data_IF_562676033225
#
_entry.id   IF_562676033225
#
_cell.length_a   1.000
_cell.length_b   1.000
_cell.length_c   1.000
_cell.angle_alpha   90.00
_cell.angle_beta   90.00
_cell.angle_gamma   90.00
#
_symmetry.space_group_name_H-M   'P 1'
#
loop_
_entity.id
_entity.type
_entity.pdbx_description
1 polymer ?
#
# COMPACT_ATOMS: atom_id res chain seq x y z
N UNK A 1 -1.85 -16.45 21.19
CA UNK A 1 -2.75 -16.17 21.21
C UNK A 1 -2.65 -14.34 20.61
N UNK A 2 -3.38 -14.55 19.21
CA UNK A 2 -3.57 -13.02 19.24
C UNK A 2 -4.73 -11.58 19.64
N UNK A 3 -4.00 -11.04 20.26
CA UNK A 3 -4.75 -9.94 20.78
C UNK A 3 -5.94 -9.37 20.18
N UNK A 4 -6.96 -9.13 20.78
CA UNK A 4 -8.20 -9.07 20.02
C UNK A 4 -7.93 -6.81 19.53
N UNK A 5 -7.66 -6.81 20.61
CA UNK A 5 -7.21 -4.83 20.27
C UNK A 5 -6.74 -4.67 19.11
N UNK A 6 -5.20 -5.30 18.86
CA UNK A 6 -4.78 -5.03 18.05
C UNK A 6 -4.88 -5.75 16.24
N UNK A 7 -5.81 -6.78 16.44
CA UNK A 7 -6.71 -7.31 15.16
C UNK A 7 -7.50 -6.26 14.47
N UNK A 8 -8.67 -5.86 15.54
CA UNK A 8 -9.25 -4.79 15.65
C UNK A 8 -8.70 -3.66 15.13
N UNK A 9 -7.43 -3.13 15.42
CA UNK A 9 -6.72 -1.52 15.26
C UNK A 9 -5.97 -2.22 13.27
N UNK A 10 -5.74 -3.06 13.20
CA UNK A 10 -4.93 -3.88 11.86
C UNK A 10 -5.90 -3.98 10.70
N UNK A 11 -7.50 -4.41 11.33
CA UNK A 11 -8.47 -4.65 10.45
C UNK A 11 -9.33 -3.25 9.83
N UNK A 12 -9.32 -1.94 10.92
CA UNK A 12 -9.69 -0.79 10.43
C UNK A 12 -8.43 0.11 9.72
N UNK A 13 -7.82 -0.38 9.84
CA UNK A 13 -6.25 0.18 9.02
C UNK A 13 -6.34 -0.06 7.65
N UNK A 14 -6.59 -1.54 7.58
CA UNK A 14 -6.53 -2.36 5.96
C UNK A 14 -7.81 -1.86 5.17
N UNK A 15 -9.20 -1.63 5.89
CA UNK A 15 -10.39 -1.11 5.36
C UNK A 15 -9.88 0.46 5.37
N UNK A 16 -9.61 0.56 5.90
CA UNK A 16 -9.08 2.21 5.03
C UNK A 16 -8.11 2.47 4.20
N UNK A 17 -7.38 1.80 4.06
CA UNK A 17 -6.00 1.49 3.13
C UNK A 17 -6.81 0.79 1.71
N UNK A 18 -7.46 0.01 1.79
CA UNK A 18 -8.41 -0.80 0.92
C UNK A 18 -9.17 0.50 0.14
N UNK A 19 -9.64 1.11 0.76
CA UNK A 19 -10.75 2.14 0.68
C UNK A 19 -9.96 3.16 -0.31
N UNK A 20 -8.42 3.12 -0.17
CA UNK A 20 -8.05 4.54 -1.24
C UNK A 20 -7.97 4.02 -2.66
N UNK A 21 -8.29 2.82 -3.34
CA UNK A 21 -8.34 2.43 -4.34
C UNK A 21 -9.33 2.73 -5.12
N UNK A 22 -9.33 2.48 -6.65
CA UNK A 22 -10.65 2.09 -7.36
C UNK A 22 -11.25 1.06 -6.90
N UNK A 23 -12.29 1.06 -6.35
CA UNK A 23 -12.72 -0.58 -6.07
C UNK A 23 -14.23 -0.17 -6.74
N UNK A 24 -14.75 -2.04 -7.16
CA UNK A 24 -15.57 -2.12 -8.27
C UNK A 24 -16.98 -2.30 -7.22
N UNK A 25 -16.80 -2.14 -5.98
CA UNK A 25 -17.89 -2.20 -5.14
C UNK A 25 -16.70 -1.14 -3.56
N UNK A 26 -17.96 -0.65 -3.07
CA UNK A 26 -17.35 0.03 -1.49
C UNK A 26 -17.45 -1.11 -0.58
N UNK A 27 -16.51 -0.60 0.56
CA UNK A 27 -16.02 -1.92 1.52
C UNK A 27 -16.53 -0.89 2.70
N UNK A 28 -16.88 -1.74 3.77
CA UNK A 28 -17.50 -1.01 4.95
C UNK A 28 -16.72 -1.96 6.21
N UNK A 29 -16.78 -3.26 6.21
CA UNK A 29 -15.63 -3.92 7.23
C UNK A 29 -14.67 -4.94 6.30
N UNK A 30 -13.95 -5.79 7.47
CA UNK A 30 -12.94 -6.71 6.71
C UNK A 30 -13.52 -7.57 6.36
N UNK A 31 -15.17 -8.17 6.64
CA UNK A 31 -15.37 -9.50 6.28
C UNK A 31 -15.95 -8.86 4.45
N UNK A 32 -16.28 -7.94 4.04
CA UNK A 32 -16.04 -7.40 2.91
C UNK A 32 -14.85 -7.77 1.50
N UNK A 33 -13.62 -8.42 1.98
CA UNK A 33 -12.52 -8.54 1.76
C UNK A 33 -12.69 -10.33 1.38
N UNK A 34 -13.46 -10.39 2.29
CA UNK A 34 -13.38 -12.15 2.47
C UNK A 34 -14.23 -12.83 1.20
N UNK A 35 -14.27 -12.62 -0.41
CA UNK A 35 -14.17 -13.28 -1.71
C UNK A 35 -13.29 -12.48 -2.43
N UNK A 36 -12.91 -11.98 -2.15
CA UNK A 36 -11.15 -11.53 -2.38
C UNK A 36 -11.43 -10.34 -3.88
N UNK A 37 -12.72 -9.76 -3.96
CA UNK A 37 -12.87 -8.97 -4.96
C UNK A 37 -12.40 -7.63 -5.01
N UNK A 38 -12.25 -7.39 -3.40
CA UNK A 38 -11.67 -5.44 -2.78
C UNK A 38 -10.01 -6.19 -3.49
N UNK A 39 -9.48 -7.09 -2.95
CA UNK A 39 -7.96 -7.22 -3.20
C UNK A 39 -8.03 -7.71 -4.49
N UNK A 40 -8.68 -7.99 -5.32
CA UNK A 40 -8.37 -8.37 -6.87
C UNK A 40 -8.29 -6.71 -7.54
N UNK A 41 -9.26 -5.89 -7.05
CA UNK A 41 -9.08 -4.61 -7.58
C UNK A 41 -8.13 -3.71 -7.31
N UNK A 42 -7.58 -4.07 -6.11
CA UNK A 42 -6.32 -2.64 -5.45
C UNK A 42 -5.08 -3.46 -6.27
N UNK A 43 -5.02 -5.16 -6.25
CA UNK A 43 -3.70 -5.69 -6.87
C UNK A 43 -3.87 -5.19 -8.73
N UNK A 44 -4.91 -5.35 -8.88
CA UNK A 44 -5.21 -4.77 -10.72
C UNK A 44 -5.06 -3.76 -10.67
N UNK A 45 -5.31 -2.76 -9.41
CA UNK A 45 -4.72 -1.29 -9.77
C UNK A 45 -3.14 -0.84 -10.13
N UNK A 46 -1.92 -1.97 -9.19
CA UNK A 46 -1.11 -2.37 -8.77
C UNK A 46 -0.45 -2.37 -10.57
N UNK A 47 -0.68 -3.85 -10.86
CA UNK A 47 -0.33 -4.41 -12.46
C UNK A 47 -1.54 -4.91 -12.75
N UNK A 48 -1.94 -4.62 -13.48
CA UNK A 48 -3.38 -5.01 -14.47
C UNK A 48 -2.96 -6.15 -15.12
N UNK A 49 -1.40 -6.57 -15.62
CA UNK A 49 -1.18 -7.17 -16.51
C UNK A 49 -1.14 -8.77 -15.80
N UNK A 50 -0.89 -8.71 -14.77
CA UNK A 50 -0.74 -9.75 -13.65
C UNK A 50 -1.77 -9.98 -12.99
N UNK A 51 -2.62 -9.32 -12.57
CA UNK A 51 -3.92 -9.68 -11.66
C UNK A 51 -4.86 -8.73 -12.91
N UNK A 52 -5.62 -10.00 -13.77
CA UNK A 52 -6.28 -9.88 -14.70
C UNK A 52 -7.85 -10.03 -13.59
N UNK A 53 -8.72 -8.92 -13.77
CA UNK A 53 -10.14 -9.17 -13.46
C UNK A 53 -11.02 -10.13 -14.47
N UNK A 54 -11.60 -11.16 -13.47
CA UNK A 54 -12.80 -12.05 -13.95
C UNK A 54 -13.57 -11.33 -14.79
N UNK A 55 -13.38 -12.00 -16.11
CA UNK A 55 -14.82 -11.29 -17.28
C UNK A 55 -16.06 -11.38 -16.58
N UNK A 56 -16.22 -11.76 -15.28
CA UNK A 56 -17.51 -11.84 -14.82
C UNK A 56 -17.64 -11.34 -13.59
N UNK A 57 -18.10 -10.25 -13.02
CA UNK A 57 -18.35 -10.05 -11.64
C UNK A 57 -19.29 -11.38 -11.11
N UNK A 58 -18.23 -11.85 -9.90
CA UNK A 58 -18.75 -13.02 -9.31
C UNK A 58 -20.06 -12.43 -8.34
N UNK A 59 -20.88 -13.12 -8.53
CA UNK A 59 -22.12 -13.63 -7.49
C UNK A 59 -21.67 -14.10 -6.26
N UNK A 60 -20.41 -14.06 -6.06
CA UNK A 60 -19.69 -15.10 -4.81
C UNK A 60 -20.28 -14.86 -3.50
N UNK A 61 -20.85 -13.12 -3.28
CA UNK A 61 -21.07 -12.99 -1.76
C UNK A 61 -21.88 -13.93 -1.07
N UNK A 62 -22.86 -14.30 -1.65
CA UNK A 62 -24.03 -15.34 -0.86
C UNK A 62 -23.64 -16.67 -1.36
N UNK A 63 -22.67 -17.61 -1.84
CA UNK A 63 -22.35 -18.89 -1.99
C UNK A 63 -20.72 -18.77 -1.21
N UNK A 64 -20.30 -19.31 -0.10
CA UNK A 64 -18.95 -19.80 0.09
C UNK A 64 -17.79 -20.36 -0.35
N UNK A 65 -18.81 -21.26 -1.40
CA UNK A 65 -17.97 -22.03 -2.58
C UNK A 65 -17.38 -21.19 -3.66
N UNK A 66 -18.46 -20.22 -3.80
CA UNK A 66 -17.90 -19.20 -5.03
C UNK A 66 -16.42 -18.61 -4.32
N UNK A 67 -16.72 -18.12 -3.17
CA UNK A 67 -15.76 -16.96 -2.46
C UNK A 67 -14.59 -18.11 -2.91
N UNK A 68 -14.64 -18.87 -2.18
CA UNK A 68 -13.41 -19.93 -1.73
C UNK A 68 -12.72 -20.21 -3.16
N UNK A 69 -13.40 -20.42 -4.19
CA UNK A 69 -12.95 -19.97 -5.63
C UNK A 69 -12.22 -18.88 -6.13
N UNK A 70 -13.03 -18.18 -5.48
CA UNK A 70 -11.72 -16.49 -5.77
C UNK A 70 -11.01 -16.40 -5.14
N UNK A 71 -10.79 -16.81 -3.60
CA UNK A 71 -9.32 -16.34 -3.15
C UNK A 71 -8.32 -17.66 -3.63
N UNK A 72 -8.96 -18.86 -4.08
CA UNK A 72 -7.67 -19.42 -3.98
C UNK A 72 -7.33 -18.99 -5.60
N UNK A 73 -8.14 -18.46 -7.00
CA UNK A 73 -7.06 -17.88 -7.53
C UNK A 73 -6.65 -16.72 -7.28
N UNK A 74 -6.92 -15.64 -6.72
CA UNK A 74 -6.27 -14.39 -6.25
C UNK A 74 -5.26 -14.72 -5.25
N UNK A 75 -5.03 -16.17 -4.51
CA UNK A 75 -4.30 -16.87 -3.78
C UNK A 75 -2.69 -16.91 -5.01
N UNK A 76 -3.16 -17.79 -5.96
CA UNK A 76 -2.29 -18.24 -6.81
C UNK A 76 -1.96 -17.12 -7.54
N UNK A 77 -2.73 -15.66 -7.74
CA UNK A 77 -1.97 -14.73 -8.39
C UNK A 77 -1.12 -14.11 -7.72
N UNK A 78 -1.06 -13.31 -6.47
CA UNK A 78 -0.42 -13.30 -5.32
C UNK A 78 0.84 -14.43 -5.30
N UNK A 79 0.99 -15.33 -4.90
CA UNK A 79 2.10 -16.46 -4.93
C UNK A 79 3.01 -16.35 -6.28
N UNK A 80 2.14 -16.31 -7.44
CA UNK A 80 2.87 -16.27 -8.47
C UNK A 80 3.70 -14.69 -8.44
N UNK A 81 3.15 -13.96 -8.36
CA UNK A 81 3.68 -12.63 -8.14
C UNK A 81 4.63 -12.66 -7.14
N UNK A 82 4.67 -12.97 -6.17
CA UNK A 82 6.13 -13.38 -5.44
C UNK A 82 7.01 -13.86 -6.28
N UNK A 83 6.84 -14.87 -6.60
CA UNK A 83 7.82 -15.62 -7.31
C UNK A 83 8.62 -14.98 -8.46
N UNK A 84 7.53 -14.71 -9.60
CA UNK A 84 8.19 -14.76 -11.09
C UNK A 84 8.49 -12.82 -10.98
N UNK A 85 7.51 -12.24 -10.11
CA UNK A 85 8.22 -10.56 -10.36
C UNK A 85 8.82 -10.41 -9.04
N UNK A 86 8.58 -10.57 -8.19
CA UNK A 86 9.19 -10.18 -6.60
C UNK A 86 10.24 -11.09 -6.73
N UNK A 87 10.75 -12.23 -7.45
CA UNK A 87 12.25 -13.24 -7.22
C UNK A 87 12.05 -13.99 -5.75
N UNK A 88 10.82 -13.62 -4.87
CA UNK A 88 10.93 -14.48 -2.99
C UNK A 88 10.40 -15.82 -3.38
N UNK A 89 10.72 -16.80 -2.86
CA UNK A 89 9.80 -18.38 -2.92
C UNK A 89 8.61 -17.85 -2.40
N UNK A 90 7.71 -18.78 -2.69
CA UNK A 90 6.57 -18.97 -1.61
C UNK A 90 6.46 -19.64 -0.80
N UNK A 91 7.58 -20.37 -0.51
CA UNK A 91 7.69 -21.18 0.75
C UNK A 91 7.97 -20.26 1.85
N UNK A 92 8.59 -18.60 1.78
CA UNK A 92 8.41 -17.84 2.34
C UNK A 92 7.42 -17.04 2.92
N UNK A 93 5.57 -17.19 2.54
CA UNK A 93 5.01 -16.59 2.25
C UNK A 93 3.97 -17.35 3.49
N UNK A 94 3.22 -16.77 4.32
CA UNK A 94 2.62 -17.33 5.45
C UNK A 94 1.17 -17.64 4.56
N UNK A 95 0.90 -19.08 4.46
CA UNK A 95 -0.69 -19.59 4.22
C UNK A 95 -1.91 -18.97 4.87
N UNK A 96 -2.65 -18.39 3.95
CA UNK A 96 -3.99 -18.47 4.62
C UNK A 96 -5.01 -19.24 4.77
N UNK A 97 -5.47 -19.72 5.72
CA UNK A 97 -6.58 -20.69 5.20
C UNK A 97 -7.80 -19.85 4.91
N UNK A 98 -7.61 -20.26 3.72
CA UNK A 98 -8.63 -19.55 2.10
C UNK A 98 -10.38 -19.93 2.82
N UNK A 99 -9.85 -21.36 3.32
CA UNK A 99 -11.61 -21.74 3.74
C UNK A 99 -12.38 -21.32 4.75
N UNK A 100 -11.58 -20.79 5.91
CA UNK A 100 -11.90 -20.15 7.22
C UNK A 100 -12.02 -18.80 6.62
N UNK A 101 -11.23 -18.30 6.27
CA UNK A 101 -11.94 -16.79 5.34
C UNK A 101 -13.15 -16.46 4.43
N UNK A 102 -13.23 -17.98 3.25
CA UNK A 102 -14.22 -17.76 2.60
C UNK A 102 -15.67 -18.13 3.34
N UNK A 103 -15.50 -19.69 4.24
CA UNK A 103 -16.67 -19.93 5.44
C UNK A 103 -17.26 -19.09 6.70
N UNK A 104 -16.05 -18.46 6.90
CA UNK A 104 -16.83 -18.17 8.40
C UNK A 104 -16.06 -16.83 8.76
N UNK A 105 -15.46 -16.26 7.53
CA UNK A 105 -15.58 -15.04 7.52
C UNK A 105 -14.12 -14.29 8.73
N UNK A 106 -12.86 -15.55 8.71
CA UNK A 106 -12.05 -15.31 9.80
C UNK A 106 -11.22 -14.39 9.49
N UNK A 107 -11.19 -13.56 10.60
CA UNK A 107 -10.34 -12.21 10.71
C UNK A 107 -8.69 -12.56 10.50
N UNK A 108 -8.42 -13.44 11.55
CA UNK A 108 -6.89 -13.92 11.45
C UNK A 108 -6.34 -13.81 10.51
N UNK A 109 -6.98 -15.06 8.63
CA UNK A 109 -6.68 -15.21 8.15
C UNK A 109 -6.92 -14.07 6.83
N UNK A 110 -7.89 -13.30 6.95
CA UNK A 110 -8.59 -12.29 5.94
C UNK A 110 -7.27 -11.39 6.28
N UNK A 111 -6.85 -11.06 7.13
CA UNK A 111 -5.64 -10.10 7.74
C UNK A 111 -4.15 -10.93 7.22
N UNK A 112 -4.17 -12.36 7.10
CA UNK A 112 -3.15 -12.66 6.29
C UNK A 112 -2.78 -12.47 4.96
N UNK A 113 -3.89 -12.33 4.00
CA UNK A 113 -4.10 -12.09 2.57
C UNK A 113 -3.89 -10.43 2.44
N UNK A 114 -4.15 -9.79 3.21
CA UNK A 114 -4.32 -8.38 3.19
C UNK A 114 -2.87 -7.93 3.32
N UNK A 115 -1.94 -8.64 4.48
CA UNK A 115 -0.43 -8.46 4.31
C UNK A 115 0.03 -8.64 3.13
N UNK A 116 -0.23 -9.77 2.50
CA UNK A 116 0.76 -10.27 1.30
C UNK A 116 0.20 -9.32 0.40
N UNK A 117 -1.16 -8.85 -0.06
CA UNK A 117 -1.33 -7.68 -1.48
C UNK A 117 -1.05 -6.26 -0.59
N UNK A 118 -0.68 -6.00 0.65
CA UNK A 118 -0.04 -4.35 0.79
C UNK A 118 1.55 -4.79 0.50
N UNK A 119 2.30 -6.00 0.85
CA UNK A 119 3.52 -6.54 0.54
C UNK A 119 4.01 -6.40 -1.21
N UNK A 120 2.82 -7.04 -1.96
CA UNK A 120 3.28 -6.76 -3.12
C UNK A 120 3.05 -5.54 -3.31
N UNK A 121 1.83 -4.31 -3.33
CA UNK A 121 1.81 -3.17 -3.54
C UNK A 121 2.93 -1.98 -3.07
N UNK A 122 3.46 -2.49 -1.85
CA UNK A 122 5.09 -1.26 -1.58
C UNK A 122 6.10 -1.87 -2.32
N UNK A 123 5.57 -2.88 -3.06
CA UNK A 123 7.47 -3.54 -3.79
C UNK A 123 7.33 -3.35 -5.48
N UNK A 124 6.18 -3.13 -5.67
CA UNK A 124 5.66 -2.89 -7.17
C UNK A 124 6.18 -1.65 -7.62
N UNK A 125 6.10 -1.51 -8.82
CA UNK A 125 6.19 -0.44 -9.58
C UNK A 125 5.85 0.69 -8.96
N UNK A 126 4.38 0.41 -8.46
CA UNK A 126 3.44 1.58 -8.41
C UNK A 126 3.74 2.35 -6.53
N UNK A 127 4.76 1.72 -6.48
CA UNK A 127 4.93 1.95 -4.54
C UNK A 127 5.18 3.74 -4.03
N UNK A 128 5.82 4.03 -4.95
CA UNK A 128 5.28 5.47 -4.80
C UNK A 128 4.02 6.00 -4.27
N UNK A 129 3.00 6.19 -5.15
CA UNK A 129 1.55 5.93 -4.81
C UNK A 129 1.06 5.31 -3.86
N UNK A 130 1.23 3.75 -3.59
CA UNK A 130 0.93 3.38 -2.39
C UNK A 130 1.53 4.04 -0.91
N UNK A 131 2.51 4.57 -1.18
CA UNK A 131 3.01 4.88 0.11
C UNK A 131 2.70 6.14 0.43
N UNK A 132 2.10 7.27 -0.39
CA UNK A 132 1.33 8.42 -0.77
C UNK A 132 0.19 7.69 -0.06
N UNK A 133 -0.61 6.88 -0.66
CA UNK A 133 -2.04 6.48 -0.11
C UNK A 133 -1.73 6.02 1.32
N UNK A 134 -0.87 5.61 1.96
CA UNK A 134 -0.85 5.23 3.14
C UNK A 134 -0.30 6.37 3.98
N UNK A 135 0.46 7.62 3.58
CA UNK A 135 0.63 8.61 4.35
C UNK A 135 -1.00 9.43 4.67
N UNK A 136 -1.82 8.91 3.50
CA UNK A 136 -3.11 9.98 3.62
C UNK A 136 -3.81 9.73 4.59
N UNK A 137 -3.60 8.90 4.97
CA UNK A 137 -4.19 7.63 6.50
C UNK A 137 -4.36 8.44 7.63
N UNK A 138 -5.02 8.05 9.00
CA UNK A 138 -4.52 8.59 10.10
C UNK A 138 -2.84 8.07 10.77
N UNK A 139 -2.69 8.34 11.49
CA UNK A 139 -1.01 8.03 12.22
C UNK A 139 -1.46 6.62 12.67
N UNK A 140 -2.54 6.33 13.27
CA UNK A 140 -2.96 4.93 13.93
C UNK A 140 -3.14 4.12 12.82
N UNK A 141 -4.10 4.13 11.48
CA UNK A 141 -3.64 3.49 10.47
C UNK A 141 -2.78 3.40 9.98
N UNK A 142 -1.56 4.03 9.46
CA UNK A 142 -0.40 4.11 9.23
C UNK A 142 0.69 3.35 10.25
N UNK A 143 0.74 3.55 11.21
CA UNK A 143 1.41 2.71 12.55
C UNK A 143 0.92 1.68 12.50
N UNK A 144 -0.35 0.49 12.13
CA UNK A 144 -0.98 -0.49 12.03
C UNK A 144 -0.45 -1.52 10.64
N UNK A 145 -0.68 -0.80 9.76
CA UNK A 145 -0.24 -0.53 8.10
C UNK A 145 1.33 -0.83 8.03
N UNK A 146 1.79 -0.03 8.98
CA UNK A 146 3.78 -0.49 9.23
C UNK A 146 3.80 -1.51 9.81
N UNK A 147 3.16 -1.98 10.71
CA UNK A 147 3.38 -2.99 11.44
C UNK A 147 2.87 -4.40 10.84
N UNK A 148 1.75 -4.35 9.90
CA UNK A 148 1.54 -5.45 8.98
C UNK A 148 2.72 -5.46 7.91
N UNK A 149 3.28 -4.77 7.23
CA UNK A 149 4.20 -4.71 6.24
C UNK A 149 5.63 -5.27 7.13
N UNK A 150 5.65 -5.53 8.00
CA UNK A 150 7.14 -5.43 8.97
C UNK A 150 6.46 -7.33 8.95
N UNK A 151 5.24 -7.75 9.50
CA UNK A 151 5.11 -9.07 9.45
C UNK A 151 5.64 -9.67 8.07
N UNK A 152 5.57 -9.39 7.22
CA UNK A 152 5.44 -9.83 5.97
C UNK A 152 7.37 -9.84 5.69
N UNK A 153 8.16 -9.22 6.47
CA UNK A 153 9.44 -8.95 5.91
C UNK A 153 10.10 -10.25 6.04
N UNK A 154 10.02 -11.24 6.07
CA UNK A 154 10.43 -11.95 5.86
C UNK A 154 11.07 -12.52 4.69
N UNK A 155 11.19 -11.73 4.14
CA UNK A 155 11.04 -11.43 2.74
C UNK A 155 11.80 -10.03 1.92
N UNK A 156 13.12 -9.93 1.72
CA UNK A 156 14.05 -8.97 1.27
C UNK A 156 13.44 -7.45 0.72
N UNK A 157 12.65 -7.10 1.82
CA UNK A 157 12.44 -5.94 1.43
C UNK A 157 13.14 -4.73 2.20
N UNK A 158 13.59 -3.92 1.43
CA UNK A 158 14.62 -2.74 2.45
C UNK A 158 13.53 -1.42 3.22
N UNK A 159 12.99 -1.87 4.24
CA UNK A 159 12.25 -1.73 5.16
C UNK A 159 12.74 -0.11 5.51
N UNK A 160 13.67 0.12 5.60
CA UNK A 160 14.74 1.61 6.12
C UNK A 160 14.22 2.76 4.82
N UNK A 161 13.39 2.25 3.67
CA UNK A 161 13.11 3.37 2.70
C UNK A 161 11.73 3.83 3.06
N UNK A 162 10.73 2.72 3.08
CA UNK A 162 9.16 2.68 3.79
C UNK A 162 9.18 3.23 5.25
N UNK A 163 10.31 2.94 6.19
CA UNK A 163 9.86 3.33 7.05
C UNK A 163 10.56 4.99 7.77
N UNK A 164 11.34 5.15 6.96
CA UNK A 164 11.61 6.88 6.70
C UNK A 164 11.09 7.68 6.06
N UNK A 165 10.30 6.87 4.69
CA UNK A 165 9.00 7.91 4.01
C UNK A 165 8.19 7.97 4.86
N UNK A 166 7.52 7.26 5.81
CA UNK A 166 6.38 7.27 6.76
C UNK A 166 6.22 8.07 7.50
N UNK A 167 7.49 7.82 8.34
CA UNK A 167 7.96 8.60 9.85
C UNK A 167 8.45 10.23 9.53
N UNK A 168 9.02 10.76 8.17
CA UNK A 168 9.19 11.59 7.45
C UNK A 168 8.90 13.08 7.74
N UNK A 169 7.52 13.36 8.82
CA UNK A 169 6.88 14.36 8.59
C UNK A 169 7.28 15.24 10.15
N UNK A 170 8.16 15.29 10.44
CA UNK A 170 8.73 15.83 11.35
C UNK A 170 10.45 16.31 10.89
N UNK A 171 10.12 17.97 10.26
CA UNK A 171 11.19 18.51 10.00
C UNK A 171 11.35 18.65 8.81
N UNK A 172 11.10 20.34 7.86
CA UNK A 172 11.52 21.33 7.95
C UNK A 172 11.18 22.65 7.19
N UNK A 173 10.38 23.32 7.88
CA UNK A 173 9.78 24.66 7.09
C UNK A 173 10.99 25.17 6.76
N UNK A 174 11.59 25.32 5.59
CA UNK A 174 12.54 26.29 4.87
C UNK A 174 12.07 27.62 5.25
N UNK A 175 12.36 28.32 6.29
CA UNK A 175 12.50 29.72 6.32
C UNK A 175 14.20 30.26 5.98
N UNK A 176 13.85 30.18 4.29
CA UNK A 176 15.11 31.17 3.81
C UNK A 176 14.76 32.88 4.36
N UNK A 177 15.57 33.54 4.04
CA UNK A 177 16.07 34.72 4.64
C UNK A 177 15.06 35.45 3.84
N UNK A 178 15.21 36.53 4.93
CA UNK A 178 15.76 38.06 4.55
C UNK A 178 15.98 39.11 5.51
N UNK A 179 17.27 39.23 6.44
CA UNK A 179 17.19 40.54 7.82
C UNK A 179 18.46 40.76 7.43
N UNK A 180 19.15 41.47 6.81
CA UNK A 180 19.95 42.26 7.39
C UNK A 180 20.25 43.58 6.17
N UNK A 181 19.59 44.73 6.37
CA UNK A 181 20.59 46.15 6.40
C UNK A 181 21.48 46.19 6.70
N UNK A 182 22.41 47.21 5.18
CA UNK A 182 22.84 48.20 6.08
C UNK A 182 23.76 48.62 4.88
N UNK A 183 23.96 49.71 4.40
CA UNK A 183 24.09 50.82 3.78
C UNK A 183 25.52 50.96 3.22
N UNK A 184 25.98 51.63 2.39
CA UNK A 184 26.98 52.95 1.76
C UNK A 184 27.07 52.82 0.62
N UNK A 185 26.41 53.75 -0.55
CA UNK A 185 26.46 55.36 -1.01
C UNK A 185 27.46 54.79 -2.08
N UNK A 186 27.23 55.90 -3.25
CA UNK A 186 27.54 56.38 -4.34
C UNK A 186 29.54 55.88 -5.05
N UNK A 187 28.85 55.89 -6.29
CA UNK A 187 29.16 57.32 -7.17
C UNK A 187 29.06 56.90 -8.82
N UNK A 188 28.91 57.54 -9.92
CA UNK A 188 29.49 57.88 -10.80
C UNK A 188 30.47 57.36 -11.88
N UNK A 189 30.29 56.65 -13.05
CA UNK A 189 30.63 57.37 -14.30
C UNK A 189 30.27 56.42 -15.12
N UNK A 190 30.24 56.74 -16.60
CA UNK A 190 30.57 56.06 -17.99
C UNK A 190 30.90 55.48 -18.10
N UNK A 191 30.82 54.68 -19.34
CA UNK A 191 31.29 54.70 -20.80
C UNK A 191 31.17 53.11 -22.04
N UNK A 192 30.65 53.50 -22.91
CA UNK A 192 30.48 52.91 -24.33
C UNK A 192 31.59 51.55 -24.30
N UNK A 193 31.14 50.67 -24.80
CA UNK A 193 31.47 50.21 -26.18
C UNK A 193 30.52 49.00 -26.96
N UNK A 194 29.95 49.45 -28.45
CA UNK A 194 29.48 49.13 -28.98
C UNK A 194 30.09 47.63 -30.20
N UNK A 195 29.62 46.72 -29.61
CA UNK A 195 30.28 45.60 -30.91
C UNK A 195 29.57 45.41 -32.16
N UNK A 196 30.64 45.50 -33.16
CA UNK A 196 30.15 45.31 -34.60
C UNK A 196 31.47 44.31 -34.62
N UNK A 197 31.76 43.19 -35.32
CA UNK A 197 32.71 42.84 -35.66
C UNK A 197 31.77 41.15 -36.60
#
# INVERSE_FOLDING_TARGET
>A
MADPSKLAKESAAFVAWVGTFPLSRPINSLADLSDGAALFDVLSSIDAQNFRPPSRPPQAMENWVLRFSSLKRLYRLITQYYADVLHQPASALEVPDLQAVAKDYNVPETLRLCRLAIGIAVQSEKRKEVIEGIQGLEESHQSSLMRAIEKVKGVALRVGDVSTRLLGHSGNVQADATGLGRHRTATHDRVRKHVRG
#
